data_IF_417789187847
#
_entry.id   IF_417789187847
#
_cell.length_a   1.000
_cell.length_b   1.000
_cell.length_c   1.000
_cell.angle_alpha   90.00
_cell.angle_beta   90.00
_cell.angle_gamma   90.00
#
_symmetry.space_group_name_H-M   'P 1'
#
loop_
_entity.id
_entity.type
_entity.pdbx_description
1 polymer ?
#
# COMPACT_ATOMS: atom_id res chain seq x y z
N UNK A 1 -1.61 -0.76 2.55
CA UNK A 1 -1.23 0.31 2.90
C UNK A 1 -2.68 1.33 2.28
N UNK A 2 -3.34 2.12 2.96
CA UNK A 2 -4.29 2.95 2.45
C UNK A 2 -3.85 3.94 1.28
N UNK A 3 -4.78 4.34 0.93
CA UNK A 3 -4.51 5.38 -0.04
C UNK A 3 -5.83 6.65 -0.13
N UNK A 4 -5.95 8.15 0.74
CA UNK A 4 -6.74 8.72 0.80
C UNK A 4 -6.62 9.89 -0.29
N UNK A 5 -7.69 10.75 -0.40
CA UNK A 5 -7.88 11.55 -0.98
C UNK A 5 -7.12 13.20 -0.83
N UNK A 6 -6.52 13.79 -1.24
CA UNK A 6 -6.46 15.10 -0.29
C UNK A 6 -7.42 16.51 -0.70
N UNK A 7 -7.43 17.63 -0.68
CA UNK A 7 -8.43 18.54 -0.81
C UNK A 7 -8.15 18.82 -2.14
N UNK A 8 -7.06 18.55 -2.76
CA UNK A 8 -6.75 19.08 -4.22
C UNK A 8 -7.28 17.87 -4.85
N UNK A 9 -7.55 16.70 -4.60
CA UNK A 9 -7.74 15.73 -5.26
C UNK A 9 -7.26 14.93 -5.46
N UNK A 10 -5.99 15.10 -5.19
CA UNK A 10 -4.54 13.79 -5.28
C UNK A 10 -4.56 12.26 -4.17
N UNK A 11 -4.34 11.59 -5.21
CA UNK A 11 -3.99 10.28 -4.15
C UNK A 11 -3.02 10.64 -3.12
N UNK A 12 -3.18 10.48 -1.93
CA UNK A 12 -2.04 10.40 -0.76
C UNK A 12 -1.45 8.89 0.00
N UNK A 13 -0.90 8.59 -0.16
CA UNK A 13 -0.64 7.21 0.14
C UNK A 13 -0.40 7.48 2.01
N UNK A 14 -1.09 6.40 2.90
CA UNK A 14 -1.15 6.22 3.96
C UNK A 14 0.00 5.65 4.74
N UNK A 15 -0.49 4.97 6.22
CA UNK A 15 0.80 4.46 7.11
C UNK A 15 0.73 3.24 6.37
N UNK A 16 1.55 2.49 6.29
CA UNK A 16 2.43 1.19 5.22
C UNK A 16 2.21 0.62 7.02
N UNK A 17 1.82 -0.76 6.80
CA UNK A 17 1.53 -1.63 7.93
C UNK A 17 2.40 -3.11 7.82
N UNK A 18 3.56 -3.18 8.18
CA UNK A 18 3.90 -4.24 8.14
C UNK A 18 3.44 -5.89 8.52
N UNK A 19 2.99 -6.97 7.84
CA UNK A 19 2.46 -8.03 8.06
C UNK A 19 3.27 -9.34 7.76
N UNK A 20 3.37 -10.29 8.51
CA UNK A 20 3.97 -11.31 8.69
C UNK A 20 3.72 -12.37 7.47
N UNK A 21 2.72 -11.70 6.67
CA UNK A 21 2.63 -13.07 5.31
C UNK A 21 1.43 -11.80 4.72
N UNK A 22 1.84 -12.53 2.91
CA UNK A 22 1.22 -11.61 1.91
C UNK A 22 -0.50 -11.73 1.80
N UNK A 23 -1.38 -13.19 3.05
CA UNK A 23 -2.49 -12.89 2.93
C UNK A 23 -3.04 -12.06 4.07
N UNK A 24 -2.26 -12.17 5.18
CA UNK A 24 -2.67 -10.95 6.16
C UNK A 24 -2.46 -9.57 5.67
N UNK A 25 -1.72 -8.91 4.74
CA UNK A 25 -1.28 -7.70 3.99
C UNK A 25 -2.49 -7.24 2.99
N UNK A 26 -2.79 -8.90 2.10
CA UNK A 26 -4.13 -8.73 1.43
C UNK A 26 -5.37 -8.03 2.27
N UNK A 27 -5.67 -9.40 3.33
CA UNK A 27 -6.85 -8.99 3.87
C UNK A 27 -6.72 -7.81 5.12
N UNK A 28 -5.36 -6.79 5.22
CA UNK A 28 -5.46 -5.67 5.27
C UNK A 28 -5.54 -4.26 4.55
N UNK A 29 -4.96 -4.76 3.39
CA UNK A 29 -5.19 -3.94 2.46
C UNK A 29 -6.36 -3.59 1.89
N UNK A 30 -7.44 -4.70 1.92
CA UNK A 30 -9.12 -5.02 1.77
C UNK A 30 -9.77 -3.86 2.62
N UNK A 31 -9.48 -4.31 4.00
CA UNK A 31 -10.20 -3.89 4.91
C UNK A 31 -10.17 -2.28 4.83
N UNK A 32 -8.54 -1.94 4.70
CA UNK A 32 -7.88 -0.39 4.74
C UNK A 32 -8.95 0.10 3.13
N UNK A 33 -8.97 -0.45 2.23
CA UNK A 33 -9.54 0.12 1.01
C UNK A 33 -11.05 0.60 0.80
N UNK A 34 -11.76 0.07 2.53
CA UNK A 34 -12.91 0.54 2.83
C UNK A 34 -13.20 1.49 3.46
N UNK A 35 -12.14 1.59 3.87
CA UNK A 35 -12.31 2.60 5.26
C UNK A 35 -12.56 3.91 4.99
N UNK A 36 -13.70 4.83 5.65
CA UNK A 36 -14.03 6.20 5.29
C UNK A 36 -12.91 7.27 5.07
N UNK A 37 -12.89 7.33 3.72
CA UNK A 37 -11.68 8.52 3.46
C UNK A 37 -10.68 7.82 2.41
N UNK A 38 -11.19 6.44 2.68
CA UNK A 38 -9.97 5.82 1.31
C UNK A 38 -10.70 5.90 0.03
N UNK A 39 -9.60 6.13 -0.71
CA UNK A 39 -10.07 5.78 -2.32
C UNK A 39 -9.62 4.17 -2.62
N UNK A 40 -8.82 4.10 -1.97
CA UNK A 40 -8.34 2.37 -1.83
C UNK A 40 -7.20 1.95 -1.13
N UNK A 41 -6.58 0.95 -1.27
CA UNK A 41 -5.31 0.37 -0.60
C UNK A 41 -4.42 -0.38 -1.45
N UNK A 42 -3.46 -0.78 -1.03
CA UNK A 42 -2.35 -1.65 -2.16
C UNK A 42 -1.77 -2.75 -0.76
N UNK A 43 -1.62 -3.83 -1.05
CA UNK A 43 -0.77 -4.77 -0.62
C UNK A 43 0.31 -4.60 -1.35
N UNK A 44 1.91 -4.55 -1.27
CA UNK A 44 2.97 -4.56 -1.66
C UNK A 44 4.12 -5.79 -0.53
N UNK A 45 4.66 -6.58 -1.88
CA UNK A 45 5.88 -6.94 -0.65
C UNK A 45 7.06 -6.46 -1.14
N UNK A 46 8.44 -6.00 -0.29
CA UNK A 46 9.44 -5.68 -0.31
C UNK A 46 10.53 -6.82 -0.03
N UNK A 47 11.61 -7.22 -0.58
CA UNK A 47 12.37 -7.83 0.03
C UNK A 47 13.79 -6.63 0.25
N UNK A 48 14.59 -6.68 1.39
CA UNK A 48 15.61 -6.31 1.43
C UNK A 48 16.36 -6.65 2.92
N UNK A 49 17.86 -5.95 2.81
CA UNK A 49 18.56 -6.25 3.70
C UNK A 49 18.41 -5.53 5.32
N UNK A 50 17.76 -6.37 6.73
CA UNK A 50 17.52 -5.19 7.61
C UNK A 50 18.98 -4.42 8.31
N UNK A 51 19.68 -5.61 8.33
CA UNK A 51 21.13 -4.77 8.07
C UNK A 51 21.63 -3.43 7.28
N UNK A 52 21.49 -3.35 6.52
CA UNK A 52 21.71 -2.15 5.50
C UNK A 52 20.77 -1.23 5.60
N UNK A 53 19.55 -1.26 6.04
CA UNK A 53 18.16 -0.41 5.51
C UNK A 53 18.22 -0.34 4.43
N UNK A 54 18.65 -1.23 3.25
CA UNK A 54 18.26 -1.27 1.80
C UNK A 54 17.44 -2.26 1.86
N UNK A 55 16.58 -1.42 1.10
CA UNK A 55 14.42 -2.46 0.65
C UNK A 55 14.90 -2.37 -0.80
N UNK A 56 14.67 -3.70 -1.76
CA UNK A 56 14.96 -3.70 -2.72
C UNK A 56 13.02 -3.24 -3.33
N UNK A 57 12.87 -2.90 -4.48
CA UNK A 57 11.76 -2.36 -4.78
C UNK A 57 10.43 -3.21 -4.52
N UNK A 58 9.12 -2.70 -4.39
CA UNK A 58 8.15 -3.02 -3.72
C UNK A 58 7.62 -3.51 -5.25
N UNK A 59 7.47 -5.15 -4.82
CA UNK A 59 6.01 -5.35 -5.82
C UNK A 59 4.30 -5.20 -5.33
N UNK A 60 4.22 -5.08 -6.31
CA UNK A 60 2.68 -4.76 -5.97
C UNK A 60 1.95 -6.14 -6.32
N UNK A 61 1.61 -6.73 -4.78
CA UNK A 61 0.94 -7.87 -4.83
C UNK A 61 -0.38 -8.09 -5.42
N UNK A 62 -1.00 -6.79 -4.75
CA UNK A 62 -2.83 -6.38 -5.26
C UNK A 62 -3.00 -4.70 -5.03
N UNK A 63 -3.57 -4.57 -5.53
CA UNK A 63 -4.51 -3.31 -5.67
C UNK A 63 -6.39 -3.27 -4.93
N UNK A 64 -6.68 -2.33 -4.06
CA UNK A 64 -8.15 -2.94 -3.99
C UNK A 64 -8.73 -0.64 -4.18
N UNK A 65 -9.99 -0.05 -4.82
CA UNK A 65 -10.49 0.74 -5.09
C UNK A 65 -9.83 1.23 -6.70
N UNK A 66 -10.01 2.63 -6.16
CA UNK A 66 -9.80 3.28 -7.23
C UNK A 66 -7.95 4.12 -6.56
N UNK A 67 -7.15 3.77 -7.08
CA UNK A 67 -5.41 3.39 -6.47
C UNK A 67 -5.07 3.79 -7.75
N UNK A 68 -4.01 4.92 -8.18
CA UNK A 68 -3.31 5.23 -9.46
C UNK A 68 -2.34 3.76 -9.62
N UNK A 69 -2.16 3.70 -10.97
CA UNK A 69 -1.12 1.89 -11.62
C UNK A 69 0.20 2.35 -11.27
N UNK A 70 0.54 3.61 -11.47
CA UNK A 70 1.65 3.75 -11.26
C UNK A 70 2.27 4.31 -9.60
N UNK A 71 2.48 3.25 -8.98
CA UNK A 71 2.62 3.14 -7.36
C UNK A 71 4.32 3.07 -7.58
N UNK A 72 4.98 2.63 -8.10
CA UNK A 72 6.14 1.69 -8.48
C UNK A 72 7.59 2.90 -8.06
N UNK A 73 7.16 3.58 -8.05
CA UNK A 73 8.10 4.87 -8.46
C UNK A 73 8.12 6.10 -6.93
N UNK A 74 7.43 5.23 -5.77
CA UNK A 74 7.58 5.78 -4.44
C UNK A 74 8.96 5.56 -3.42
#
# INVERSE_FOLDING_TARGET
MPFLQDDSGSPVAGGAEECQSSSSALRRAEALSHAPGSIGAVAFSRTGDPMTGEFGDALLIKKFGDVPDDIGGL
#
